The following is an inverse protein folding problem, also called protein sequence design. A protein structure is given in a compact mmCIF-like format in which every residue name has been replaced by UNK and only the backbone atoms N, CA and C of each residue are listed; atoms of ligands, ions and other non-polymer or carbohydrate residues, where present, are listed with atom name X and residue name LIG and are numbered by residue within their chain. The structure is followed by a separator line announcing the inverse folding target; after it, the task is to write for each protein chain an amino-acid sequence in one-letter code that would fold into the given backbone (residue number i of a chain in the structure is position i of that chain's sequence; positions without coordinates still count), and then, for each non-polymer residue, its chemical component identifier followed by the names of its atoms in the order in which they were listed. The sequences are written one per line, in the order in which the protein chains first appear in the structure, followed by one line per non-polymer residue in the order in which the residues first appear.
data_IF_983108650169
#
_entry.id   IF_983108650169
#
_cell.length_a   1.000
_cell.length_b   1.000
_cell.length_c   1.000
_cell.angle_alpha   90.00
_cell.angle_beta   90.00
_cell.angle_gamma   90.00
#
_symmetry.space_group_name_H-M   'P 1'
#
loop_
_entity.id
_entity.type
_entity.pdbx_description
1 polymer ?
#
# COMPACT_ATOMS: atom_id res chain seq x y z
N UNK A 1 -17.75 10.96 -4.40
CA UNK A 1 -16.57 11.52 -3.62
C UNK A 1 -16.78 11.17 -2.22
N UNK A 2 -17.32 10.18 -1.53
CA UNK A 2 -17.34 10.26 0.20
C UNK A 2 -15.66 9.74 0.21
N UNK A 3 -15.25 8.79 -0.18
CA UNK A 3 -14.11 8.11 -0.26
C UNK A 3 -13.04 9.25 -0.32
N UNK A 4 -12.98 10.21 -1.22
CA UNK A 4 -12.11 11.53 -1.29
C UNK A 4 -11.73 12.24 -0.16
N UNK A 5 -12.88 12.47 0.30
CA UNK A 5 -13.45 13.46 1.63
C UNK A 5 -12.30 12.61 2.67
N UNK A 6 -13.18 11.28 2.55
CA UNK A 6 -12.13 10.58 3.75
C UNK A 6 -10.71 10.27 3.93
N UNK A 7 -9.92 10.70 2.65
CA UNK A 7 -9.01 10.15 2.62
C UNK A 7 -8.30 11.61 2.67
N UNK A 8 -8.44 13.01 2.65
CA UNK A 8 -8.65 14.13 2.81
C UNK A 8 -8.11 14.68 3.77
N UNK A 9 -9.33 13.81 4.74
CA UNK A 9 -9.65 14.01 6.26
C UNK A 9 -8.32 13.32 6.97
N UNK A 10 -8.52 12.07 6.69
CA UNK A 10 -7.00 11.37 6.54
C UNK A 10 -5.74 11.91 6.68
N UNK A 11 -5.48 12.58 5.71
CA UNK A 11 -4.58 13.31 5.18
C UNK A 11 -4.18 14.83 6.12
N UNK A 12 -5.22 15.46 6.60
CA UNK A 12 -4.98 16.33 7.62
C UNK A 12 -4.45 15.77 9.07
N UNK A 13 -5.31 14.47 9.44
CA UNK A 13 -5.17 13.91 10.50
C UNK A 13 -3.56 13.71 10.86
N UNK A 14 -2.99 12.94 9.55
CA UNK A 14 -2.20 12.48 10.18
C UNK A 14 -0.62 13.45 10.09
N UNK A 15 -1.11 14.70 9.55
CA UNK A 15 -0.13 16.07 9.59
C UNK A 15 -0.18 16.80 10.92
N UNK A 16 -1.52 16.11 12.09
CA UNK A 16 -1.91 16.82 13.06
C UNK A 16 -1.10 15.96 14.01
N UNK A 17 -1.46 14.73 13.82
CA UNK A 17 -1.02 13.26 15.23
C UNK A 17 0.83 13.31 14.75
N UNK A 18 1.51 13.88 13.00
CA UNK A 18 2.74 13.73 13.12
C UNK A 18 3.39 15.11 13.66
N UNK A 19 2.68 16.38 13.84
CA UNK A 19 3.35 17.29 14.68
C UNK A 19 3.14 17.42 16.12
N UNK A 20 1.70 16.18 16.45
CA UNK A 20 1.81 16.13 18.19
C UNK A 20 2.87 15.01 18.43
N UNK A 21 3.34 14.09 17.53
CA UNK A 21 4.49 13.01 18.09
C UNK A 21 5.91 14.13 18.18
N UNK A 22 6.59 14.96 17.20
CA UNK A 22 7.19 15.72 16.94
C UNK A 22 7.29 16.53 18.17
N UNK A 23 6.11 17.11 18.94
CA UNK A 23 5.98 18.02 19.71
C UNK A 23 6.62 17.12 21.03
N UNK A 24 6.04 16.23 21.16
CA UNK A 24 6.06 15.02 22.11
C UNK A 24 6.13 13.56 21.80
N UNK A 25 7.12 13.44 21.69
CA UNK A 25 8.10 12.41 21.20
C UNK A 25 7.02 11.17 22.75
N UNK A 26 6.31 10.40 22.34
CA UNK A 26 6.32 8.82 23.38
C UNK A 26 5.50 8.07 22.79
N UNK A 27 5.26 6.71 23.37
CA UNK A 27 4.61 5.60 22.42
C UNK A 27 3.25 6.14 21.29
N UNK A 28 2.66 6.63 22.56
CA UNK A 28 1.35 6.62 22.53
C UNK A 28 1.21 7.76 21.08
N UNK A 29 1.89 8.85 21.53
CA UNK A 29 1.73 9.45 19.91
C UNK A 29 2.66 9.26 18.30
N UNK A 30 3.48 8.39 18.57
CA UNK A 30 3.58 7.27 17.72
C UNK A 30 2.55 6.66 17.27
N UNK A 31 1.87 5.47 18.06
CA UNK A 31 1.04 4.78 17.85
C UNK A 31 0.00 5.61 16.80
N UNK A 32 -0.34 6.90 17.18
CA UNK A 32 -1.39 7.42 16.62
C UNK A 32 -1.07 7.88 14.90
N UNK A 33 0.24 8.45 14.77
CA UNK A 33 0.58 8.71 13.63
C UNK A 33 0.95 7.90 12.73
N UNK A 34 1.43 6.66 13.35
CA UNK A 34 1.84 5.59 12.29
C UNK A 34 0.12 5.26 12.27
N UNK A 35 -0.67 4.98 12.64
CA UNK A 35 -1.81 4.25 12.40
C UNK A 35 -2.42 5.35 11.42
N UNK A 36 -2.70 6.27 11.59
CA UNK A 36 -3.06 7.08 10.17
C UNK A 36 -2.64 6.93 9.18
N UNK A 37 -1.24 6.67 9.26
CA UNK A 37 -0.43 6.44 7.72
C UNK A 37 -0.95 4.48 7.15
N UNK A 38 -1.32 3.94 8.04
CA UNK A 38 -2.14 2.81 7.87
C UNK A 38 -3.57 2.82 6.79
N UNK A 39 -4.41 3.70 7.90
CA UNK A 39 -5.32 4.62 7.66
C UNK A 39 -5.48 4.89 6.23
N UNK A 40 -4.61 5.79 5.52
CA UNK A 40 -4.29 6.17 4.26
C UNK A 40 -3.80 5.48 3.29
N UNK A 41 -2.66 4.65 3.82
CA UNK A 41 -2.37 3.43 2.49
C UNK A 41 -3.73 2.51 2.51
N UNK A 42 -4.64 1.53 3.38
CA UNK A 42 -5.69 1.44 3.26
C UNK A 42 -6.64 1.93 2.54
N UNK A 43 -7.24 3.08 2.55
CA UNK A 43 -8.35 3.99 2.00
C UNK A 43 -7.54 4.15 0.64
N UNK A 44 -6.48 4.55 0.16
CA UNK A 44 -5.79 4.69 -1.03
C UNK A 44 -6.00 3.24 -1.73
N UNK A 45 -5.48 2.18 -1.36
CA UNK A 45 -5.57 1.21 -2.48
C UNK A 45 -7.59 1.00 -2.84
N UNK A 46 -8.18 1.07 -1.69
CA UNK A 46 -9.67 1.21 -1.33
C UNK A 46 -10.09 1.67 -2.44
N UNK A 47 -9.65 2.75 -3.11
CA UNK A 47 -9.92 3.85 -3.80
C UNK A 47 -9.82 3.71 -4.99
N UNK A 48 -8.47 2.96 -4.94
CA UNK A 48 -7.40 2.57 -6.47
C UNK A 48 -8.99 1.65 -6.95
N UNK A 49 -8.88 0.72 -6.08
CA UNK A 49 -9.87 -0.63 -6.41
C UNK A 49 -11.52 -0.25 -6.98
N UNK A 50 -11.75 0.68 -5.91
CA UNK A 50 -13.22 1.25 -6.27
C UNK A 50 -13.21 1.99 -7.72
N UNK A 51 -12.34 2.26 -8.08
CA UNK A 51 -12.64 3.18 -9.34
C UNK A 51 -13.05 2.34 -10.38
N UNK A 52 -12.59 1.03 -11.08
CA UNK A 52 -12.79 0.07 -11.80
C UNK A 52 -13.97 -1.05 -11.21
N UNK A 53 -14.05 -0.94 -10.21
CA UNK A 53 -14.81 -2.00 -9.58
C UNK A 53 -16.05 -1.24 -8.40
N UNK A 54 -16.91 -0.45 -8.66
CA UNK A 54 -18.26 0.45 -7.92
C UNK A 54 -19.30 -0.96 -7.22
N UNK A 55 -19.31 -1.67 -8.15
CA UNK A 55 -20.23 -2.70 -7.69
C UNK A 55 -20.08 -3.47 -6.51
N UNK A 56 -18.99 -3.75 -6.62
CA UNK A 56 -17.81 -4.85 -5.41
C UNK A 56 -17.18 -3.58 -4.28
N UNK A 57 -17.78 -3.09 -4.20
CA UNK A 57 -17.32 -2.26 -2.84
C UNK A 57 -17.47 -3.03 -1.60
N UNK A 58 -16.54 -2.77 -0.72
CA UNK A 58 -16.41 -2.99 0.65
C UNK A 58 -17.63 -2.25 1.01
N UNK A 59 -18.46 -2.45 2.41
CA UNK A 59 -19.22 -2.04 3.15
C UNK A 59 -18.55 -0.92 4.03
N UNK A 60 -19.07 0.00 4.32
CA UNK A 60 -18.34 0.94 5.33
C UNK A 60 -18.00 0.40 6.93
N UNK A 61 -18.63 -0.22 7.02
CA UNK A 61 -18.61 -1.23 8.73
C UNK A 61 -17.26 -2.38 8.32
N UNK A 62 -17.10 -3.01 7.31
CA UNK A 62 -16.37 -4.10 6.69
C UNK A 62 -14.62 -3.53 7.03
N UNK A 63 -14.62 -2.21 6.31
CA UNK A 63 -13.85 -1.34 5.72
C UNK A 63 -13.13 -0.87 7.41
N UNK A 64 -14.14 -0.38 8.29
CA UNK A 64 -13.44 0.32 9.40
C UNK A 64 -13.01 -0.90 10.38
N UNK A 65 -14.18 -2.20 10.43
CA UNK A 65 -13.61 -3.63 10.98
C UNK A 65 -12.43 -4.13 10.75
N UNK A 66 -11.85 -4.06 9.14
CA UNK A 66 -10.64 -4.30 9.29
C UNK A 66 -9.41 -2.99 9.34
N UNK A 67 -9.68 -2.04 9.59
CA UNK A 67 -8.89 -1.09 9.50
C UNK A 67 -8.74 -1.02 11.57
N UNK A 68 -9.72 -1.33 12.41
CA UNK A 68 -9.63 -1.55 13.25
C UNK A 68 -8.51 -3.22 13.85
N UNK A 69 -9.00 -4.06 13.01
CA UNK A 69 -7.86 -5.24 13.46
C UNK A 69 -6.57 -4.93 12.89
N UNK A 70 -6.09 -4.02 11.51
CA UNK A 70 -5.36 -3.69 11.15
C UNK A 70 -4.12 -3.44 12.33
N UNK A 71 -5.07 -1.85 12.94
CA UNK A 71 -4.63 -0.79 14.04
C UNK A 71 -4.27 -1.63 15.34
N UNK A 72 -5.21 -2.65 15.52
CA UNK A 72 -4.67 -3.79 16.78
C UNK A 72 -3.97 -4.47 16.58
N UNK A 73 -3.79 -5.50 15.17
CA UNK A 73 -2.06 -5.98 15.57
C UNK A 73 -1.38 -5.15 15.42
N UNK A 74 -1.02 -3.72 14.84
CA UNK A 74 0.43 -3.23 15.19
C UNK A 74 0.65 -2.58 16.32
N UNK A 75 -0.53 -1.98 17.20
CA UNK A 75 -0.61 -1.95 18.48
C UNK A 75 0.11 -3.34 18.87
N UNK A 76 -0.25 -4.17 19.23
CA UNK A 76 0.04 -5.62 19.80
C UNK A 76 1.24 -6.01 18.88
N UNK A 77 1.53 -5.84 17.73
CA UNK A 77 3.11 -6.35 17.44
C UNK A 77 4.28 -5.29 18.23
N UNK A 78 3.71 -4.08 18.36
CA UNK A 78 4.60 -2.99 18.81
C UNK A 78 4.87 -3.01 19.85
N UNK A 79 3.78 -3.85 21.35
CA UNK A 79 3.72 -4.11 22.40
C UNK A 79 4.29 -5.30 22.98
N UNK A 80 4.42 -6.52 22.34
CA UNK A 80 4.26 -7.92 22.26
C UNK A 80 5.26 -8.73 21.29
N UNK A 81 6.03 -8.02 20.30
CA UNK A 81 6.43 -8.29 19.21
C UNK A 81 6.98 -9.58 19.92
N UNK A 82 6.42 -10.61 19.88
CA UNK A 82 7.60 -12.15 20.22
C UNK A 82 7.59 -12.80 18.97
N UNK A 83 9.25 -13.58 18.63
CA UNK A 83 9.45 -14.04 16.88
C UNK A 83 7.90 -15.29 16.55
N UNK A 84 7.18 -15.52 17.29
CA UNK A 84 5.84 -16.34 17.07
C UNK A 84 5.11 -15.31 16.44
N UNK A 85 5.00 -14.20 17.02
CA UNK A 85 3.93 -13.11 16.20
C UNK A 85 4.18 -13.06 15.42
N UNK A 86 5.61 -12.40 14.90
CA UNK A 86 5.99 -12.43 13.21
C UNK A 86 5.62 -13.39 12.36
N UNK A 87 5.92 -14.37 12.80
CA UNK A 87 6.07 -15.71 12.34
C UNK A 87 4.41 -15.63 11.73
N UNK A 88 3.54 -15.59 12.59
CA UNK A 88 1.78 -15.61 12.28
C UNK A 88 1.25 -14.82 11.87
N UNK A 89 2.07 -13.64 11.87
CA UNK A 89 1.72 -12.58 10.77
C UNK A 89 2.20 -12.31 10.20
N UNK A 90 3.67 -12.86 9.44
CA UNK A 90 4.26 -13.11 7.97
C UNK A 90 2.90 -14.20 7.21
N UNK A 91 3.02 -15.00 7.65
CA UNK A 91 1.93 -16.42 7.16
C UNK A 91 0.62 -15.97 6.47
N UNK A 92 0.16 -15.25 7.77
CA UNK A 92 -1.44 -14.13 7.02
C UNK A 92 -1.50 -13.40 6.45
N UNK A 93 -0.22 -12.74 6.15
CA UNK A 93 -0.03 -11.27 5.27
C UNK A 93 0.37 -12.06 3.75
N UNK A 94 0.87 -12.81 3.95
CA UNK A 94 1.63 -13.66 2.55
C UNK A 94 0.32 -14.20 1.84
N UNK A 95 -0.68 -15.15 2.91
CA UNK A 95 -1.97 -15.71 2.60
C UNK A 95 -3.08 -14.38 1.88
N UNK A 96 -3.30 -13.12 3.14
CA UNK A 96 -3.72 -12.78 2.23
C UNK A 96 -3.57 -11.85 0.92
N UNK A 97 -2.37 -11.80 0.53
CA UNK A 97 -1.82 -11.24 -0.11
C UNK A 97 -2.77 -12.07 -1.96
N UNK A 98 -2.23 -13.25 -1.37
CA UNK A 98 -2.50 -14.14 -2.46
C UNK A 98 -3.85 -14.00 -2.75
N UNK A 99 -4.74 -14.06 -1.69
CA UNK A 99 -6.02 -14.31 -1.54
C UNK A 99 -6.83 -13.08 -2.62
N UNK A 100 -6.24 -11.80 -2.08
CA UNK A 100 -6.57 -10.52 -2.88
C UNK A 100 -6.18 -10.64 -4.88
N UNK A 101 -4.76 -10.93 -4.52
CA UNK A 101 -4.83 -11.28 -6.08
C UNK A 101 -5.20 -12.09 -6.69
N UNK A 102 -5.57 -13.23 -5.96
CA UNK A 102 -7.00 -14.26 -6.98
C UNK A 102 -8.25 -13.54 -7.12
N UNK A 103 -8.49 -12.29 -6.36
CA UNK A 103 -9.60 -11.98 -6.35
C UNK A 103 -9.68 -10.74 -7.48
N UNK A 104 -8.71 -10.26 -7.43
CA UNK A 104 -8.02 -8.94 -8.39
C UNK A 104 -8.60 -9.92 -10.21
N UNK A 105 -7.61 -11.03 -9.95
CA UNK A 105 -7.57 -11.76 -11.26
C UNK A 105 -8.94 -11.97 -11.11
N UNK A 106 -9.87 -12.52 -10.98
CA UNK A 106 -11.15 -12.62 -11.54
C UNK A 106 -12.53 -11.79 -11.32
N UNK A 107 -11.71 -10.57 -10.59
CA UNK A 107 -12.82 -9.74 -11.03
C UNK A 107 -13.68 -9.76 -9.83
N UNK A 108 -13.19 -10.22 -8.40
CA UNK A 108 -14.41 -10.49 -7.59
C UNK A 108 -15.82 -11.27 -7.16
N UNK A 109 -15.32 -12.70 -8.91
CA UNK A 109 -16.27 -13.41 -9.17
C UNK A 109 -16.23 -14.36 -8.03
N UNK A 110 -15.15 -14.93 -7.33
CA UNK A 110 -15.03 -15.79 -6.53
C UNK A 110 -15.78 -15.51 -5.11
N UNK A 111 -16.74 -15.90 -5.03
CA UNK A 111 -16.82 -15.82 -3.30
C UNK A 111 -16.71 -16.48 -2.42
N UNK A 112 -15.99 -16.17 -1.17
CA UNK A 112 -15.16 -16.53 -0.29
C UNK A 112 -16.43 -18.25 0.77
N UNK A 113 -15.91 -19.21 0.07
CA UNK A 113 -17.27 -20.58 0.25
C UNK A 113 -16.30 -21.12 0.93
N UNK A 114 -16.60 -22.07 1.85
CA UNK A 114 -15.88 -23.84 1.66
C UNK A 114 -16.06 -24.48 0.16
N UNK A 115 -16.43 -24.06 -0.40
CA UNK A 115 -16.34 -24.64 -1.93
C UNK A 115 -15.68 -23.93 -2.45
N UNK A 116 -14.46 -23.18 -2.33
CA UNK A 116 -13.69 -22.51 -2.85
C UNK A 116 -12.77 -23.90 -3.67
N UNK A 117 -11.80 -24.12 -2.64
CA UNK A 117 -10.96 -24.89 -3.03
C UNK A 117 -11.37 -26.01 -3.88
N UNK A 118 -12.27 -26.86 -3.94
CA UNK A 118 -13.28 -27.80 -4.57
C UNK A 118 -13.38 -27.17 -5.82
N UNK A 119 -13.73 -25.75 -6.15
CA UNK A 119 -14.03 -25.43 -7.35
C UNK A 119 -12.80 -25.04 -7.96
N UNK A 120 -11.87 -24.55 -7.61
CA UNK A 120 -10.28 -24.36 -8.08
C UNK A 120 -10.12 -25.67 -8.90
N UNK A 121 -10.00 -26.71 -7.77
CA UNK A 121 -9.60 -28.03 -8.02
C UNK A 121 -10.11 -28.47 -9.33
N UNK A 122 -11.44 -28.31 -9.15
CA UNK A 122 -12.09 -28.67 -10.43
C UNK A 122 -12.38 -28.18 -11.88
N UNK A 123 -11.95 -27.02 -11.91
CA UNK A 123 -11.23 -25.71 -12.58
C UNK A 123 -10.04 -26.30 -13.16
N UNK A 124 -9.03 -26.81 -11.99
CA UNK A 124 -7.80 -27.25 -13.04
C UNK A 124 -7.79 -28.35 -13.59
N UNK A 125 -8.74 -29.41 -13.19
CA UNK A 125 -8.67 -30.83 -13.56
C UNK A 125 -9.84 -30.55 -14.90
N UNK A 126 -10.36 -29.86 -14.89
CA UNK A 126 -11.41 -29.44 -16.36
C UNK A 126 -10.48 -28.62 -17.43
N UNK A 127 -9.88 -27.78 -17.19
CA UNK A 127 -8.67 -27.23 -17.69
C UNK A 127 -7.44 -28.24 -18.22
N UNK A 128 -7.78 -29.29 -17.68
CA UNK A 128 -5.91 -30.10 -17.76
C UNK A 128 -7.09 -30.91 -18.89
N UNK A 129 -8.14 -31.99 -18.48
CA UNK A 129 -8.75 -32.74 -19.23
C UNK A 129 -8.92 -32.11 -20.90
N UNK A 130 -9.15 -30.80 -20.85
CA UNK A 130 -9.74 -30.09 -21.94
C UNK A 130 -8.08 -30.21 -22.93
N UNK A 131 -7.50 -29.74 -22.50
CA UNK A 131 -5.83 -29.45 -23.63
C UNK A 131 -4.86 -29.76 -22.34
N UNK A 132 -4.52 -30.00 -21.96
CA UNK A 132 -3.19 -31.04 -20.82
C UNK A 132 -3.00 -29.74 -20.22
N UNK A 133 -1.72 -29.71 -19.89
CA UNK A 133 -0.56 -28.92 -19.27
C UNK A 133 -1.02 -27.55 -20.55
N UNK A 134 -0.62 -27.36 -21.34
CA UNK A 134 -1.06 -26.12 -22.08
C UNK A 134 -1.81 -25.45 -21.72
N UNK A 135 -3.19 -25.68 -21.77
CA UNK A 135 -4.18 -25.46 -21.90
C UNK A 135 -4.77 -24.81 -20.03
N UNK A 136 -4.24 -25.70 -19.18
CA UNK A 136 -4.42 -25.12 -17.71
C UNK A 136 -3.10 -24.04 -17.24
N UNK A 137 -2.22 -23.29 -18.22
CA UNK A 137 -0.91 -23.04 -17.90
C UNK A 137 -1.12 -21.72 -18.46
N UNK A 138 -2.02 -21.74 -19.65
CA UNK A 138 -2.51 -19.93 -20.31
C UNK A 138 -3.36 -19.50 -19.36
N UNK A 139 -3.06 -18.66 -19.12
CA UNK A 139 -4.07 -16.82 -18.61
C UNK A 139 -5.20 -16.52 -19.42
N UNK A 140 -6.27 -16.18 -18.69
CA UNK A 140 -7.36 -15.72 -19.11
C UNK A 140 -6.82 -14.51 -20.18
N UNK A 141 -6.49 -13.71 -18.91
CA UNK A 141 -5.95 -12.33 -18.91
C UNK A 141 -4.47 -12.28 -18.37
N UNK A 142 -3.60 -12.78 -19.71
CA UNK A 142 -2.03 -12.28 -19.52
C UNK A 142 -1.21 -11.24 -18.58
N UNK A 143 -1.46 -10.34 -18.99
CA UNK A 143 -1.37 -9.07 -18.58
C UNK A 143 -1.64 -8.33 -17.28
N UNK A 144 -2.80 -8.95 -16.69
CA UNK A 144 -3.34 -9.13 -15.09
C UNK A 144 -2.42 -10.27 -14.25
N UNK A 145 -2.03 -11.12 -14.78
CA UNK A 145 -1.42 -12.17 -14.18
C UNK A 145 -0.41 -11.76 -14.02
N UNK A 146 0.51 -11.48 -15.13
CA UNK A 146 2.22 -11.15 -14.98
C UNK A 146 2.01 -10.26 -13.87
N UNK A 147 1.65 -9.05 -14.12
CA UNK A 147 1.66 -7.98 -12.80
C UNK A 147 1.05 -8.53 -11.43
N UNK A 148 0.16 -9.41 -11.11
CA UNK A 148 -0.34 -9.83 -10.06
C UNK A 148 1.05 -11.13 -9.57
N UNK A 149 1.28 -11.59 -10.51
CA UNK A 149 2.90 -12.64 -10.43
C UNK A 149 3.43 -11.67 -9.69
N UNK A 150 4.08 -10.67 -9.98
CA UNK A 150 5.14 -9.52 -9.41
C UNK A 150 4.96 -8.70 -8.63
N UNK A 151 3.87 -8.70 -8.38
CA UNK A 151 3.11 -8.45 -6.89
C UNK A 151 3.28 -9.18 -5.61
N UNK A 152 3.02 -10.07 -6.00
CA UNK A 152 3.28 -11.57 -5.37
C UNK A 152 4.77 -12.06 -4.93
N UNK A 153 5.34 -12.08 -5.71
CA UNK A 153 7.15 -11.86 -5.70
C UNK A 153 7.70 -10.88 -4.94
N UNK A 154 6.96 -9.62 -5.29
CA UNK A 154 7.48 -8.07 -4.36
C UNK A 154 7.32 -8.42 -2.82
N UNK A 155 5.78 -8.95 -2.69
CA UNK A 155 5.59 -9.37 -1.40
C UNK A 155 6.60 -10.51 -0.42
N UNK A 156 7.07 -10.75 -1.41
CA UNK A 156 7.93 -12.46 -0.56
C UNK A 156 9.28 -11.87 -0.31
N UNK A 157 9.94 -11.15 -1.86
CA UNK A 157 10.64 -10.01 -1.53
C UNK A 157 11.15 -9.16 -0.68
N UNK A 158 9.92 -8.48 -0.23
CA UNK A 158 9.56 -7.84 1.55
C UNK A 158 9.91 -8.26 2.87
N UNK A 159 9.35 -9.47 2.71
CA UNK A 159 9.39 -10.47 3.68
C UNK A 159 10.91 -10.79 3.92
N UNK A 160 11.43 -11.28 2.67
CA UNK A 160 12.53 -12.00 3.04
C UNK A 160 13.60 -10.53 3.16
N UNK A 161 13.58 -9.36 2.66
CA UNK A 161 14.21 -8.50 2.98
C UNK A 161 14.47 -7.78 4.70
N UNK A 162 12.75 -8.09 4.93
CA UNK A 162 12.38 -7.74 6.53
C UNK A 162 13.24 -8.59 7.45
N UNK A 163 13.33 -9.86 6.92
CA UNK A 163 14.08 -10.66 8.06
C UNK A 163 15.42 -10.66 7.53
N UNK A 164 16.34 -10.11 6.49
CA UNK A 164 17.35 -10.49 6.66
C UNK A 164 18.21 -8.69 6.80
N UNK A 165 17.37 -8.09 6.81
CA UNK A 165 17.85 -6.50 7.08
C UNK A 165 17.32 -6.26 8.48
N UNK A 166 16.67 -7.41 9.01
CA UNK A 166 16.25 -7.07 10.65
C UNK A 166 15.22 -5.77 10.65
N UNK A 167 14.43 -5.30 9.64
CA UNK A 167 13.93 -4.02 9.40
C UNK A 167 13.34 -3.76 9.90
N UNK A 168 13.76 -2.47 11.42
CA UNK A 168 13.22 -2.06 12.65
C UNK A 168 12.66 -2.89 12.95
N UNK A 169 11.13 -1.84 13.93
CA UNK A 169 9.68 -2.41 14.76
C UNK A 169 9.25 -2.99 14.40
N UNK A 170 8.51 -3.45 14.66
CA UNK A 170 7.16 -4.21 14.14
C UNK A 170 6.21 -2.88 13.00
N UNK A 171 6.20 -1.97 13.72
CA UNK A 171 5.20 -0.92 13.24
C UNK A 171 6.03 -0.60 11.92
N UNK A 172 7.39 0.20 11.73
CA UNK A 172 8.26 0.70 10.70
C UNK A 172 8.10 -1.06 9.65
N UNK A 173 8.05 -2.36 10.08
CA UNK A 173 7.76 -3.52 9.13
C UNK A 173 6.55 -3.18 8.40
N UNK A 174 5.27 -3.09 9.22
CA UNK A 174 4.26 -3.02 8.81
C UNK A 174 3.65 -1.99 7.82
N UNK A 175 4.26 -0.84 8.05
CA UNK A 175 4.16 0.85 7.31
C UNK A 175 4.65 -0.29 5.75
N UNK A 176 5.94 -0.42 5.93
CA UNK A 176 6.66 -0.97 4.52
C UNK A 176 5.91 -1.80 4.22
N UNK A 177 5.45 -2.64 4.16
CA UNK A 177 4.37 -3.41 3.77
C UNK A 177 3.06 -2.94 3.28
N UNK A 178 2.40 -2.08 4.08
CA UNK A 178 1.11 -1.27 3.41
C UNK A 178 1.79 -0.64 2.32
N UNK A 179 2.71 0.50 2.31
CA UNK A 179 3.24 1.17 1.20
C UNK A 179 3.89 0.71 0.37
N UNK A 180 4.45 -0.18 0.44
CA UNK A 180 4.76 -1.38 -0.71
C UNK A 180 3.80 -1.95 -1.65
N UNK A 181 3.34 -2.43 -1.09
CA UNK A 181 1.61 -2.62 -1.76
C UNK A 181 1.06 -1.64 -2.50
N UNK A 182 0.70 -0.94 -1.83
CA UNK A 182 0.05 0.73 -2.36
C UNK A 182 1.34 1.14 -3.58
N UNK A 183 2.30 0.99 -3.75
CA UNK A 183 3.12 1.64 -4.55
C UNK A 183 2.85 0.66 -6.03
N UNK A 184 3.16 -1.03 -5.55
CA UNK A 184 2.59 -2.05 -6.64
C UNK A 184 1.43 -1.94 -7.00
N UNK A 185 0.43 -1.68 -6.50
CA UNK A 185 -0.77 -1.40 -6.61
C UNK A 185 -1.11 0.13 -7.94
N UNK A 186 -0.40 1.07 -7.19
CA UNK A 186 -1.04 2.11 -8.19
C UNK A 186 -0.07 1.79 -9.24
N UNK A 187 1.01 1.52 -9.22
CA UNK A 187 1.73 0.99 -10.57
C UNK A 187 1.10 -0.01 -11.47
N UNK A 188 0.26 -0.95 -10.73
CA UNK A 188 -0.23 -1.89 -11.83
C UNK A 188 -1.51 -1.30 -12.36
N UNK A 189 -2.23 -0.15 -12.04
CA UNK A 189 -3.23 0.30 -12.18
C UNK A 189 -2.46 1.59 -13.32
N UNK A 190 -1.72 2.04 -13.66
CA UNK A 190 -1.33 2.84 -14.44
C UNK A 190 -0.72 2.00 -15.77
N UNK A 191 -0.04 0.71 -15.19
CA UNK A 191 0.36 -0.14 -16.58
C UNK A 191 -1.09 -0.61 -17.28
N UNK A 192 -2.22 -1.22 -16.74
CA UNK A 192 -3.09 -2.00 -17.04
C UNK A 192 -4.21 -0.45 -17.53
N UNK A 193 -4.15 0.35 -17.63
CA UNK A 193 -4.72 2.10 -17.97
C UNK A 193 -3.32 2.02 -19.48
N UNK A 194 -2.55 1.96 -19.35
CA UNK A 194 -1.88 2.16 -20.45
C UNK A 194 -1.91 0.18 -21.56
N UNK A 195 -2.25 -0.38 -21.56
CA UNK A 195 -2.48 -2.06 -21.98
C UNK A 195 -3.76 -2.00 -22.51
N UNK A 196 -4.44 -1.04 -21.41
CA UNK A 196 -6.12 -0.90 -22.26
C UNK A 196 -6.38 0.08 -23.02
N UNK A 197 -4.91 0.79 -23.71
CA UNK A 197 -5.06 2.05 -24.69
C UNK A 197 -5.74 3.31 -23.83
N UNK A 198 -5.67 3.58 -22.84
CA UNK A 198 -6.26 4.82 -21.87
C UNK A 198 -5.62 5.52 -22.45
N UNK A 199 -5.74 6.99 -21.79
CA UNK A 199 -4.79 8.19 -22.46
C UNK A 199 -4.45 8.51 -21.28
N UNK A 200 -3.11 8.89 -20.76
CA UNK A 200 -2.99 9.80 -19.03
C UNK A 200 -2.91 11.03 -19.50
N UNK A 201 -3.61 12.00 -19.05
CA UNK A 201 -3.74 13.20 -19.52
C UNK A 201 -2.07 14.00 -18.89
N UNK A 202 -2.51 15.45 -19.40
CA UNK A 202 -0.95 16.14 -19.00
C UNK A 202 -0.92 16.64 -17.65
N UNK A 203 -2.19 16.26 -16.83
CA UNK A 203 -1.84 16.99 -15.63
C UNK A 203 -1.76 15.83 -14.88
N UNK A 204 -2.33 14.28 -14.78
CA UNK A 204 -1.71 13.26 -14.07
C UNK A 204 -0.56 12.56 -14.50
N UNK A 205 -0.02 13.51 -15.45
CA UNK A 205 1.11 12.71 -16.15
C UNK A 205 2.30 13.34 -15.29
N UNK A 206 2.12 14.77 -15.37
CA UNK A 206 3.01 15.42 -14.27
C UNK A 206 3.09 15.49 -13.14
N UNK A 207 1.97 14.89 -12.10
CA UNK A 207 1.87 14.40 -10.97
C UNK A 207 2.41 13.13 -10.36
N UNK A 208 2.19 12.03 -11.84
CA UNK A 208 3.46 10.83 -11.57
C UNK A 208 4.87 11.50 -11.60
N UNK A 209 5.09 12.31 -12.33
CA UNK A 209 6.85 12.42 -12.41
C UNK A 209 6.75 13.04 -11.28
N UNK A 210 6.56 13.87 -10.54
CA UNK A 210 6.67 14.72 -9.20
C UNK A 210 6.44 13.66 -8.34
N UNK A 211 5.37 12.75 -8.12
CA UNK A 211 5.14 11.33 -7.15
C UNK A 211 6.40 11.17 -7.30
N UNK A 212 7.32 10.19 -8.16
CA UNK A 212 7.76 9.43 -8.05
C UNK A 212 9.34 10.39 -8.02
N UNK A 213 9.86 11.43 -7.91
CA UNK A 213 10.64 12.48 -8.06
C UNK A 213 11.12 12.64 -6.66
N UNK A 214 9.77 12.69 -5.81
CA UNK A 214 9.49 13.21 -4.26
C UNK A 214 9.70 11.80 -3.36
N UNK A 215 9.02 10.79 -3.92
CA UNK A 215 9.57 9.31 -3.27
C UNK A 215 10.66 8.84 -3.35
N UNK A 216 11.25 9.03 -4.30
CA UNK A 216 13.11 8.80 -4.05
C UNK A 216 13.51 9.55 -3.58
N UNK A 217 13.75 10.82 -3.42
CA UNK A 217 14.29 11.62 -2.83
C UNK A 217 13.80 11.21 -1.38
N UNK A 218 12.68 11.49 -1.18
CA UNK A 218 12.43 11.18 0.33
C UNK A 218 12.57 10.14 0.99
N UNK A 219 12.96 9.05 0.14
CA UNK A 219 13.56 7.27 1.02
C UNK A 219 15.12 7.38 0.65
N UNK A 220 15.76 8.35 -0.31
CA UNK A 220 17.36 8.73 0.02
C UNK A 220 17.30 8.87 1.73
N UNK A 221 17.00 10.25 2.17
CA UNK A 221 16.65 10.74 3.38
C UNK A 221 16.36 10.19 4.65
N UNK A 222 15.25 9.31 3.96
CA UNK A 222 14.98 8.24 4.60
C UNK A 222 16.00 7.02 5.40
N UNK A 223 16.73 6.97 4.59
CA UNK A 223 17.60 6.07 4.87
C UNK A 223 18.94 6.28 5.75
N UNK A 224 18.90 7.99 5.33
CA UNK A 224 20.18 8.51 6.20
C UNK A 224 19.58 9.17 7.81
N UNK A 225 19.64 7.93 8.50
CA UNK A 225 19.02 7.89 10.04
C UNK A 225 20.03 9.22 10.62
N UNK A 226 19.03 10.65 11.04
CA UNK A 226 19.72 11.33 11.97
C UNK A 226 19.00 11.47 13.32
N UNK A 227 17.97 10.23 14.02
CA UNK A 227 16.91 10.50 15.10
C UNK A 227 17.39 8.94 15.42
N UNK A 228 16.77 8.59 16.88
CA UNK A 228 15.88 7.52 16.72
C UNK A 228 14.77 7.51 18.00
N UNK A 229 13.70 7.65 17.43
CA UNK A 229 12.50 6.91 18.77
C UNK A 229 12.69 6.32 19.72
N UNK A 230 13.04 4.44 19.14
CA UNK A 230 13.32 3.57 20.69
C UNK A 230 14.63 3.99 21.70
N UNK A 231 15.36 4.92 21.36
CA UNK A 231 16.20 5.58 22.01
C UNK A 231 15.92 6.58 23.26
N UNK A 232 16.37 7.13 24.61
CA UNK A 232 15.88 7.51 25.10
C UNK A 232 16.51 9.24 24.59
N UNK A 233 16.30 10.43 24.45
CA UNK A 233 16.58 11.27 24.60
C UNK A 233 17.91 11.97 24.49
N UNK A 234 18.36 11.26 25.14
CA UNK A 234 20.10 11.24 25.39
C UNK A 234 20.98 10.52 24.65
N UNK A 235 20.56 9.70 24.41
CA UNK A 235 20.96 8.18 23.25
C UNK A 235 20.77 8.41 22.15
N UNK A 236 19.43 9.26 21.99
CA UNK A 236 18.90 9.86 20.26
C UNK A 236 20.06 10.63 19.69
N UNK A 237 20.76 11.32 20.74
CA UNK A 237 21.40 12.79 20.55
C UNK A 237 22.83 12.05 20.06
N UNK A 238 23.57 10.83 19.90
CA UNK A 238 24.27 10.73 19.27
C UNK A 238 24.53 10.41 17.72
N UNK A 239 22.90 10.48 17.24
CA UNK A 239 23.21 10.37 15.70
C UNK A 239 22.97 11.87 15.48
N UNK A 240 22.82 12.85 15.90
CA UNK A 240 22.80 14.46 15.49
C UNK A 240 24.02 14.59 14.68
N UNK A 241 23.64 14.90 13.39
CA UNK A 241 24.70 15.20 12.57
C UNK A 241 24.19 16.67 12.28
N UNK A 242 25.71 17.40 11.57
CA UNK A 242 25.12 18.16 11.12
C UNK A 242 23.84 18.94 10.00
N UNK A 243 23.65 20.07 10.38
CA UNK A 243 21.94 20.29 9.56
C UNK A 243 22.38 20.76 8.26
N UNK A 244 21.72 20.44 7.07
CA UNK A 244 21.94 20.36 5.78
C UNK A 244 21.44 21.86 5.07
N UNK A 245 20.17 22.42 5.62
CA UNK A 245 19.61 23.17 4.87
C UNK A 245 19.93 24.44 6.22
N UNK A 246 20.14 25.66 6.02
CA UNK A 246 19.89 27.01 6.60
C UNK A 246 20.45 27.04 7.62
N UNK A 247 21.27 25.85 8.34
CA UNK A 247 21.95 25.32 9.61
C UNK A 247 20.96 25.27 10.61
N UNK A 248 19.25 24.58 9.88
CA UNK A 248 18.24 24.47 10.96
C UNK A 248 17.96 23.20 11.10
N UNK A 249 17.23 22.80 9.06
CA UNK A 249 16.84 21.75 9.18
C UNK A 249 18.24 20.43 8.68
N UNK A 250 17.71 19.00 9.04
CA UNK A 250 18.33 18.54 9.05
C UNK A 250 17.94 17.07 8.20
N UNK A 251 18.79 15.90 7.97
CA UNK A 251 18.31 14.94 7.05
C UNK A 251 16.63 14.28 7.21
N UNK A 252 16.10 14.10 8.26
CA UNK A 252 14.96 13.76 9.11
C UNK A 252 13.41 14.98 8.40
N UNK A 253 13.78 16.18 8.69
CA UNK A 253 13.12 17.40 8.46
C UNK A 253 13.39 17.15 6.85
N UNK A 254 13.92 17.21 5.89
CA UNK A 254 13.96 17.24 4.81
C UNK A 254 13.07 16.03 4.08
N UNK A 255 13.45 14.63 5.06
CA UNK A 255 12.49 13.28 4.42
C UNK A 255 11.01 13.79 5.00
N UNK A 256 10.76 14.71 5.86
CA UNK A 256 9.12 14.74 6.06
C UNK A 256 8.56 16.06 4.93
N UNK A 257 9.65 17.22 4.47
CA UNK A 257 9.00 17.61 3.58
C UNK A 257 9.10 16.99 2.32
N UNK A 258 9.69 15.94 2.00
CA UNK A 258 9.77 15.61 0.72
C UNK A 258 8.59 14.18 0.83
N UNK A 259 8.26 13.50 1.82
CA UNK A 259 7.31 12.56 1.59
C UNK A 259 6.21 13.06 2.00
N UNK A 260 5.73 14.45 2.45
CA UNK A 260 4.64 15.07 2.17
C UNK A 260 4.53 15.14 0.99
N UNK A 261 5.30 15.90 0.23
CA UNK A 261 4.98 16.30 -1.49
C UNK A 261 4.88 14.76 -2.18
N UNK A 262 5.80 14.52 -2.45
CA UNK A 262 5.26 12.61 -2.27
C UNK A 262 3.61 12.41 -2.36
N UNK A 263 3.20 12.23 -0.61
CA UNK A 263 2.00 11.82 -0.42
C UNK A 263 0.85 12.77 -1.64
N UNK A 264 1.22 14.20 -1.35
CA UNK A 264 0.38 15.34 -2.09
C UNK A 264 0.20 14.85 -3.74
N UNK A 265 1.52 15.00 -4.18
CA UNK A 265 1.25 14.51 -5.94
C UNK A 265 0.77 13.11 -6.16
N UNK A 266 0.87 11.74 -5.26
CA UNK A 266 0.43 10.79 -5.04
C UNK A 266 -1.26 10.97 -5.35
N UNK A 267 -1.81 11.98 -4.29
CA UNK A 267 -2.80 12.10 -4.16
C UNK A 267 -3.57 12.87 -5.23
N UNK A 268 -2.57 13.71 -5.95
CA UNK A 268 -3.30 14.60 -7.08
C UNK A 268 -3.67 13.58 -8.43
N UNK A 269 -2.86 12.27 -8.41
CA UNK A 269 -2.93 11.64 -9.17
C UNK A 269 -4.14 10.48 -8.79
N UNK A 270 -4.75 9.83 -8.03
CA UNK A 270 -5.48 9.63 -7.26
C UNK A 270 -6.72 10.43 -7.49
N UNK A 271 -6.25 11.65 -8.07
CA UNK A 271 -8.20 12.33 -8.19
C UNK A 271 -8.03 12.54 -9.29
N UNK A 272 -6.93 12.62 -10.30
CA UNK A 272 -7.09 12.95 -11.81
C UNK A 272 -6.90 12.03 -12.96
N UNK A 273 -6.40 10.42 -12.57
CA UNK A 273 -5.87 9.73 -13.37
C UNK A 273 -6.76 9.20 -14.39
N UNK A 274 -7.83 9.20 -13.99
CA UNK A 274 -9.37 8.97 -14.46
C UNK A 274 -10.34 9.34 -15.29
N UNK A 275 -9.49 11.08 -15.52
CA UNK A 275 -10.75 12.34 -16.08
C UNK A 275 -10.82 12.35 -17.56
N UNK A 276 -9.88 11.16 -17.93
CA UNK A 276 -9.43 10.59 -19.62
C UNK A 276 -11.41 9.80 -19.77
N UNK A 277 -11.55 9.73 -19.02
CA UNK A 277 -12.71 8.25 -18.71
C UNK A 277 -13.84 8.79 -18.04
N UNK A 278 -13.94 10.16 -17.92
CA UNK A 278 -14.81 10.46 -17.10
C UNK A 278 -16.67 10.78 -17.25
N UNK A 279 -16.22 11.04 -18.95
CA UNK A 279 -17.76 11.07 -19.86
C UNK A 279 -18.28 10.07 -20.32
N UNK A 280 -16.82 8.81 -19.96
CA UNK A 280 -17.74 7.64 -20.73
C UNK A 280 -18.64 6.89 -20.31
N UNK A 281 -19.60 5.89 -20.94
CA UNK A 281 -20.45 4.57 -20.11
C UNK A 281 -19.75 4.02 -19.78
N UNK A 282 -19.89 3.71 -18.07
CA UNK A 282 -19.80 2.63 -17.49
C UNK A 282 -18.83 1.36 -18.48
N UNK A 283 -20.69 0.83 -18.99
CA UNK A 283 -20.18 -0.33 -19.49
C UNK A 283 -19.15 -0.33 -21.17
N UNK A 284 -18.47 0.10 -21.03
CA UNK A 284 -17.56 0.05 -21.98
C UNK A 284 -16.00 0.49 -21.36
N UNK A 285 -15.74 0.89 -20.28
CA UNK A 285 -14.82 0.86 -19.72
C UNK A 285 -13.76 -0.62 -19.21
N UNK A 286 -12.75 -0.89 -19.51
CA UNK A 286 -12.06 -1.76 -19.16
C UNK A 286 -11.99 -2.27 -17.56
N UNK A 287 -12.09 -3.60 -17.19
CA UNK A 287 -12.20 -3.72 -15.50
C UNK A 287 -10.97 -4.60 -15.65
N UNK A 288 -9.99 -3.91 -14.75
CA UNK A 288 -8.70 -4.57 -14.74
C UNK A 288 -8.47 -4.50 -12.80
#
# INVERSE_FOLDING_TARGET
YGMFYALGVALCMEGVLSACYHLCPNHSNFQFDTSFMYVLAVLSMMKIYQTRHPDITASAYTTFGILALVIFLGMFGVLNGSDWFYIVFTVMHLSTCLVVTAQIYHVGTWKFNFGMFSRFMNQCTNDYMAGGLKQSCTPLYPARMILLFLANVGNWGLVAVGYYLHLGDFATYMLSIFLANLMMYYFFYIVMKLVSKEKILKPPAIYIVLSFAFWIAGLYFFYYKSISWKLTPAESRAYNQHCEILSFFDKHDIWHFLSSGALFFSFMVLLTLDDDIAEKDRRVIPVF
#
